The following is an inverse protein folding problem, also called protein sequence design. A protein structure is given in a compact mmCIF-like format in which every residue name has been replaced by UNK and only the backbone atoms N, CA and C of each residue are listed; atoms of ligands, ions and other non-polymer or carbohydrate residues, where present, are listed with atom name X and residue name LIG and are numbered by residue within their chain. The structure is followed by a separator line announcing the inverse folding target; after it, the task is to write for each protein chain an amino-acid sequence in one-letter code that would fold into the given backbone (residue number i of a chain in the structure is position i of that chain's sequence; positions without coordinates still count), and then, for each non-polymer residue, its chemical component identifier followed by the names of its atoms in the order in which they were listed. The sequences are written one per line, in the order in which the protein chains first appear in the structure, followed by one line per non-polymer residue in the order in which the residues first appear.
data_IF_834179492657
#
_entry.id   IF_834179492657
#
_cell.length_a   1.000
_cell.length_b   1.000
_cell.length_c   1.000
_cell.angle_alpha   90.00
_cell.angle_beta   90.00
_cell.angle_gamma   90.00
#
_symmetry.space_group_name_H-M   'P 1'
#
loop_
_entity.id
_entity.type
_entity.pdbx_description
1 polymer ?
#
# COMPACT_ATOMS: atom_id res chain seq x y z
N UNK A 1 4.29 9.27 21.59
CA UNK A 1 5.21 10.28 21.40
C UNK A 1 4.80 11.53 21.04
N UNK A 2 5.06 12.56 21.92
CA UNK A 2 4.25 13.46 22.14
C UNK A 2 4.43 15.13 21.32
N UNK A 3 6.01 14.99 20.80
CA UNK A 3 6.57 15.83 19.88
C UNK A 3 6.70 15.35 18.55
N UNK A 4 7.38 16.36 17.62
CA UNK A 4 7.63 15.61 15.93
C UNK A 4 8.65 15.13 16.41
N UNK A 5 8.49 13.37 15.38
CA UNK A 5 9.66 12.89 15.22
C UNK A 5 10.29 13.12 13.77
N UNK A 6 11.56 13.54 14.00
CA UNK A 6 12.46 13.87 12.53
C UNK A 6 13.41 12.86 12.66
N UNK A 7 12.80 12.06 11.49
CA UNK A 7 14.20 10.59 10.79
C UNK A 7 14.69 11.05 9.49
N UNK A 8 14.15 12.61 9.31
CA UNK A 8 14.46 12.64 7.92
C UNK A 8 15.78 13.22 7.86
N UNK A 9 16.53 12.30 6.07
CA UNK A 9 18.15 12.14 5.94
C UNK A 9 18.68 11.59 6.86
N UNK A 10 18.20 10.70 7.40
CA UNK A 10 18.62 9.51 8.60
C UNK A 10 18.78 8.12 7.99
N UNK A 11 20.12 7.45 8.10
CA UNK A 11 20.31 6.11 7.59
C UNK A 11 20.64 4.87 9.07
N UNK A 12 19.52 4.05 8.71
CA UNK A 12 19.60 3.08 9.30
C UNK A 12 19.89 1.79 9.36
N UNK A 13 21.44 1.62 9.92
CA UNK A 13 21.81 0.57 9.50
C UNK A 13 21.14 -0.72 9.97
N UNK A 14 20.38 -0.74 11.00
CA UNK A 14 19.87 -1.83 11.62
C UNK A 14 18.26 -1.91 11.33
N UNK A 15 17.50 -2.98 12.12
CA UNK A 15 16.36 -3.13 11.77
C UNK A 15 15.88 -1.99 12.95
N UNK A 16 14.88 -1.58 12.34
CA UNK A 16 13.65 -0.95 12.78
C UNK A 16 12.30 -1.30 13.33
N UNK A 17 12.22 -1.15 14.69
CA UNK A 17 10.69 -1.12 14.79
C UNK A 17 10.05 -0.39 15.67
N UNK A 18 9.15 0.53 15.31
CA UNK A 18 8.69 1.75 16.14
C UNK A 18 6.50 1.41 16.26
N UNK A 19 6.05 -0.06 15.90
CA UNK A 19 5.39 -0.49 16.26
C UNK A 19 4.40 -0.47 17.26
N UNK A 20 2.79 -0.26 17.44
CA UNK A 20 2.28 0.23 18.55
C UNK A 20 2.02 1.49 19.54
N UNK A 21 2.70 2.62 18.53
CA UNK A 21 3.17 3.94 18.97
C UNK A 21 1.97 4.74 18.13
N UNK A 22 1.91 5.56 19.51
CA UNK A 22 0.82 6.30 19.01
C UNK A 22 1.95 8.09 18.72
N UNK A 23 2.10 8.44 17.72
CA UNK A 23 2.71 10.07 17.57
C UNK A 23 1.81 10.89 17.24
N UNK A 24 1.87 11.79 18.36
CA UNK A 24 1.15 13.02 17.86
C UNK A 24 1.62 14.42 17.50
N UNK A 25 2.53 14.39 17.11
CA UNK A 25 3.54 14.69 16.16
C UNK A 25 3.70 14.42 14.85
N UNK A 26 3.87 15.26 13.59
CA UNK A 26 4.30 15.00 12.61
C UNK A 26 5.52 13.68 12.85
N UNK A 27 5.52 13.17 11.91
CA UNK A 27 6.58 11.79 11.45
C UNK A 27 7.32 12.35 10.48
N UNK A 28 8.31 12.73 10.36
CA UNK A 28 9.19 12.79 9.17
C UNK A 28 10.08 12.02 8.51
N UNK A 29 9.63 10.87 7.85
CA UNK A 29 11.42 10.12 7.66
C UNK A 29 11.76 10.74 5.74
N UNK A 30 11.63 11.62 5.55
CA UNK A 30 11.43 12.39 4.17
C UNK A 30 13.35 11.96 4.19
N UNK A 31 14.19 11.22 2.67
CA UNK A 31 15.08 11.31 2.28
C UNK A 31 15.94 10.19 3.38
N UNK A 32 14.76 9.29 4.33
CA UNK A 32 15.75 8.57 5.38
C UNK A 32 16.11 7.17 4.20
N UNK A 33 16.94 6.49 4.94
CA UNK A 33 17.43 5.30 4.41
C UNK A 33 17.10 3.91 5.61
N UNK A 34 16.26 2.82 5.12
CA UNK A 34 16.34 2.06 6.18
C UNK A 34 16.76 1.01 5.45
N UNK A 35 18.24 0.28 5.83
CA UNK A 35 18.79 -0.93 5.34
C UNK A 35 18.26 -2.04 5.43
N UNK A 36 17.33 -2.32 6.93
CA UNK A 36 17.13 -3.44 7.31
C UNK A 36 15.61 -3.30 7.16
N UNK A 37 14.70 -4.53 7.82
CA UNK A 37 13.29 -4.37 7.87
C UNK A 37 12.67 -2.97 8.78
N UNK A 38 11.67 -2.20 8.43
CA UNK A 38 11.29 -1.15 8.70
C UNK A 38 9.82 -1.47 9.40
N UNK A 39 9.33 -2.18 10.77
CA UNK A 39 8.16 -1.96 10.80
C UNK A 39 7.57 -0.89 11.96
N UNK A 40 6.13 -0.32 11.07
CA UNK A 40 5.29 0.39 12.03
C UNK A 40 4.15 -0.04 12.01
N UNK A 41 3.72 -1.02 12.72
CA UNK A 41 2.41 -1.99 12.95
C UNK A 41 1.79 -1.56 13.75
N UNK A 42 0.65 -1.53 13.64
CA UNK A 42 -0.45 -0.61 14.44
C UNK A 42 -0.23 0.48 15.26
N UNK A 43 0.48 1.51 14.51
CA UNK A 43 0.88 2.81 14.83
C UNK A 43 -0.64 3.86 14.35
N UNK A 44 -0.82 5.07 15.36
CA UNK A 44 -0.83 5.97 14.92
C UNK A 44 -0.65 7.07 14.21
N UNK A 45 -0.83 8.27 13.37
CA UNK A 45 0.23 9.37 12.90
C UNK A 45 -1.22 10.28 13.12
N UNK A 46 -1.27 11.26 14.00
CA UNK A 46 -1.92 12.07 14.59
C UNK A 46 -2.25 13.25 13.98
N UNK A 47 -0.94 13.41 13.72
CA UNK A 47 -0.32 14.47 12.75
C UNK A 47 -0.24 14.38 11.32
N UNK A 48 -0.08 12.77 10.75
CA UNK A 48 0.70 12.33 9.34
C UNK A 48 1.78 12.13 9.62
N UNK A 49 2.24 11.41 8.54
CA UNK A 49 3.65 11.30 8.42
C UNK A 49 3.99 11.49 6.71
N UNK A 50 5.98 12.02 6.55
CA UNK A 50 6.30 12.08 5.52
C UNK A 50 7.33 11.50 5.04
N UNK A 51 6.86 10.62 3.81
CA UNK A 51 8.35 9.61 3.71
C UNK A 51 8.45 10.01 2.20
N UNK A 52 8.62 11.35 1.77
CA UNK A 52 9.22 11.23 0.65
C UNK A 52 10.12 11.06 0.23
N UNK A 53 10.56 10.17 -0.99
CA UNK A 53 12.10 10.11 -1.54
C UNK A 53 12.88 9.10 -0.18
N UNK A 54 11.80 8.39 0.45
CA UNK A 54 12.25 7.31 1.82
C UNK A 54 12.75 6.08 0.90
N UNK A 55 13.26 5.88 0.99
CA UNK A 55 14.22 4.29 0.96
C UNK A 55 13.90 3.31 1.66
N UNK A 56 12.82 2.26 1.74
CA UNK A 56 12.79 1.42 2.74
C UNK A 56 13.41 -0.51 1.57
N UNK A 57 14.11 -0.95 2.36
CA UNK A 57 15.18 -2.22 2.24
C UNK A 57 14.11 -3.22 2.10
N UNK A 58 14.78 -4.33 2.78
CA UNK A 58 13.95 -5.91 2.17
C UNK A 58 12.49 -5.74 2.99
N UNK A 59 12.16 -5.37 4.01
CA UNK A 59 10.67 -5.82 4.38
C UNK A 59 10.07 -3.89 4.90
N UNK A 60 9.24 -3.54 4.64
CA UNK A 60 8.36 -2.61 4.84
C UNK A 60 6.74 -2.59 5.59
N UNK A 61 6.88 -2.72 6.87
CA UNK A 61 5.16 -3.00 7.22
C UNK A 61 4.69 -1.80 8.08
N UNK A 62 3.49 -1.45 7.25
CA UNK A 62 2.43 -0.53 7.93
C UNK A 62 1.08 -1.01 8.20
N UNK A 63 1.16 -2.47 8.24
CA UNK A 63 -0.36 -3.28 8.63
C UNK A 63 -1.02 -2.69 10.06
N UNK A 64 -2.36 -2.45 9.68
CA UNK A 64 -3.43 -1.89 11.01
C UNK A 64 -2.85 -0.94 11.34
N UNK A 65 -2.74 0.25 10.44
CA UNK A 65 -2.26 1.71 11.34
C UNK A 65 -3.02 2.52 10.66
N UNK A 66 -2.99 3.66 10.86
CA UNK A 66 -3.90 4.87 11.09
C UNK A 66 -3.09 5.68 10.85
N UNK A 67 -3.39 6.48 9.38
CA UNK A 67 -2.54 7.55 9.33
C UNK A 67 -3.89 8.96 9.56
N UNK A 68 -4.04 9.57 10.76
CA UNK A 68 -4.79 10.64 10.46
C UNK A 68 -5.35 12.19 10.52
N UNK A 69 -3.62 12.20 9.70
CA UNK A 69 -3.23 12.97 8.69
C UNK A 69 -2.86 12.99 7.67
N UNK A 70 -1.97 13.27 6.66
CA UNK A 70 -1.83 13.63 5.31
C UNK A 70 -0.80 12.38 5.21
N UNK A 71 -0.84 11.25 4.61
CA UNK A 71 0.60 10.19 4.61
C UNK A 71 1.25 10.48 3.17
N UNK A 72 2.23 10.92 3.35
CA UNK A 72 3.35 10.96 2.01
C UNK A 72 4.34 10.19 1.63
N UNK A 73 4.23 9.61 0.60
CA UNK A 73 5.12 8.56 0.28
C UNK A 73 5.02 8.95 -1.44
N UNK A 74 5.55 9.52 -1.93
CA UNK A 74 5.76 10.42 -2.88
C UNK A 74 6.88 9.94 -3.78
N UNK A 75 7.93 9.25 -4.61
CA UNK A 75 9.00 9.17 -4.88
C UNK A 75 9.74 7.71 -4.00
N UNK A 76 9.11 7.31 -3.20
CA UNK A 76 9.80 6.40 -2.48
C UNK A 76 10.14 4.90 -2.72
N UNK A 77 11.07 4.41 -2.20
CA UNK A 77 11.35 3.05 -2.92
C UNK A 77 11.12 2.00 -1.82
N UNK A 78 10.26 0.83 -2.18
CA UNK A 78 10.64 -0.11 -1.53
C UNK A 78 11.47 -1.06 -1.96
N UNK A 79 12.30 -1.86 -1.45
CA UNK A 79 12.93 -2.54 -2.25
C UNK A 79 12.44 -4.44 -2.45
N UNK A 80 12.15 -4.39 -0.97
CA UNK A 80 10.99 -6.05 -0.45
C UNK A 80 10.19 -5.82 -0.31
N UNK A 81 9.44 -6.79 0.14
CA UNK A 81 7.71 -6.81 0.19
C UNK A 81 7.70 -5.79 1.11
N UNK A 82 6.39 -5.34 1.09
CA UNK A 82 5.57 -4.41 1.58
C UNK A 82 4.50 -4.16 2.06
N UNK A 83 4.08 -4.02 2.95
CA UNK A 83 2.59 -4.27 3.41
C UNK A 83 1.66 -3.21 4.32
N UNK A 84 1.04 -2.97 3.61
CA UNK A 84 -0.30 -1.85 4.07
C UNK A 84 -1.80 -2.07 4.05
N UNK A 85 -1.51 -3.81 4.46
CA UNK A 85 -2.52 -4.43 4.75
C UNK A 85 -3.27 -3.61 5.93
N UNK A 86 -5.14 -3.69 5.82
CA UNK A 86 -5.99 -2.93 6.78
C UNK A 86 -5.20 -1.80 7.31
N UNK A 87 -4.07 -0.75 6.41
CA UNK A 87 -4.20 0.61 6.82
C UNK A 87 -5.67 1.45 6.82
N UNK A 88 -5.71 2.48 7.09
CA UNK A 88 -6.94 3.67 7.36
C UNK A 88 -5.77 4.87 7.09
N UNK A 89 -5.92 5.03 5.81
CA UNK A 89 -5.84 6.86 5.43
C UNK A 89 -7.18 7.77 5.47
N UNK A 90 -7.16 8.22 6.86
CA UNK A 90 -7.74 9.00 7.21
C UNK A 90 -8.16 10.70 6.11
N UNK A 91 -7.10 11.13 5.88
CA UNK A 91 -6.43 12.25 5.17
C UNK A 91 -6.00 11.67 3.60
N UNK A 92 -5.27 13.35 2.38
CA UNK A 92 -4.76 12.95 1.66
C UNK A 92 -3.58 11.85 1.87
N UNK A 93 -3.51 10.84 0.42
CA UNK A 93 -2.59 9.89 0.49
C UNK A 93 -2.00 9.75 -0.72
N UNK A 94 -0.65 9.99 -0.51
CA UNK A 94 0.49 10.16 -1.78
C UNK A 94 1.21 9.23 -1.84
N UNK A 95 0.98 8.19 -2.74
CA UNK A 95 2.25 7.46 -3.53
C UNK A 95 3.04 7.59 -4.51
N UNK A 96 2.77 8.96 -5.18
CA UNK A 96 2.86 9.18 -6.85
C UNK A 96 4.39 8.96 -7.05
N UNK A 97 4.91 8.44 -7.88
CA UNK A 97 6.14 8.34 -8.53
C UNK A 97 6.77 7.05 -7.48
N UNK A 98 5.86 6.95 -6.43
CA UNK A 98 6.52 5.36 -5.75
C UNK A 98 6.84 3.74 -6.32
N UNK A 99 8.18 3.23 -6.16
CA UNK A 99 8.35 2.41 -6.50
C UNK A 99 8.21 0.96 -5.73
N UNK A 100 7.69 0.26 -6.35
CA UNK A 100 7.70 -1.15 -5.40
C UNK A 100 8.33 -2.67 -6.19
N UNK A 101 9.27 -3.04 -5.67
CA UNK A 101 10.41 -3.89 -6.38
C UNK A 101 9.79 -5.04 -6.41
N UNK A 102 9.05 -5.46 -5.29
CA UNK A 102 8.54 -7.08 -4.82
C UNK A 102 7.02 -6.84 -4.59
N UNK A 103 6.25 -8.16 -4.04
CA UNK A 103 5.35 -7.89 -3.70
C UNK A 103 4.59 -7.14 -2.76
N UNK A 104 3.86 -6.50 -3.35
CA UNK A 104 3.03 -5.31 -2.58
C UNK A 104 1.45 -5.40 -2.16
N UNK A 105 1.15 -5.44 -0.85
CA UNK A 105 -0.15 -5.26 -0.71
C UNK A 105 -0.78 -3.64 0.39
N UNK A 106 -2.21 -4.22 -0.37
CA UNK A 106 -3.02 -3.05 -0.03
C UNK A 106 -4.24 -3.51 0.31
N UNK A 107 -4.34 -4.62 0.94
CA UNK A 107 -5.38 -5.34 0.62
C UNK A 107 -6.49 -5.10 1.85
N UNK A 108 -7.59 -4.89 2.39
CA UNK A 108 -8.24 -4.12 2.96
C UNK A 108 -7.74 -2.84 3.33
N UNK A 109 -6.66 -1.97 2.49
CA UNK A 109 -6.74 -0.69 3.26
C UNK A 109 -8.14 0.23 2.72
N UNK A 110 -7.91 1.34 3.45
CA UNK A 110 -9.59 2.27 3.54
C UNK A 110 -8.62 3.67 3.44
N UNK A 111 -8.96 4.12 1.80
CA UNK A 111 -8.44 5.46 2.32
C UNK A 111 -9.89 6.35 1.66
N UNK A 112 -9.50 6.67 2.68
CA UNK A 112 -11.33 7.75 3.26
C UNK A 112 -11.22 9.26 2.43
N UNK A 113 -9.83 9.96 2.21
CA UNK A 113 -9.98 10.58 1.47
C UNK A 113 -9.06 10.41 -0.10
N UNK A 114 -8.24 11.47 -0.69
CA UNK A 114 -7.93 10.99 -2.29
C UNK A 114 -6.48 10.44 -1.99
N UNK A 115 -6.46 9.48 -2.62
CA UNK A 115 -5.46 8.31 -2.86
C UNK A 115 -4.86 8.44 -4.19
N UNK A 116 -3.90 8.98 -4.01
CA UNK A 116 -3.01 9.09 -5.47
C UNK A 116 -1.29 8.14 -5.97
N UNK A 117 -2.04 7.12 -6.42
CA UNK A 117 -0.75 6.28 -7.13
C UNK A 117 -0.45 6.91 -8.51
N UNK A 118 -0.43 8.11 -8.75
CA UNK A 118 0.35 8.33 -10.35
C UNK A 118 1.67 8.00 -10.42
N UNK A 119 1.90 7.64 -11.59
CA UNK A 119 3.27 7.01 -11.96
C UNK A 119 3.86 6.22 -11.18
N UNK A 120 3.02 5.64 -10.34
CA UNK A 120 3.95 4.36 -9.32
C UNK A 120 4.26 3.45 -10.07
N UNK A 121 5.49 2.46 -9.73
CA UNK A 121 5.63 1.55 -10.38
C UNK A 121 5.67 -0.09 -9.34
N UNK A 122 5.12 -0.44 -9.52
CA UNK A 122 4.71 -2.02 -9.21
C UNK A 122 5.31 -3.27 -9.94
N UNK A 123 6.54 -3.62 -9.35
CA UNK A 123 7.78 -4.27 -10.36
C UNK A 123 6.87 -6.37 -10.20
N UNK A 124 6.37 -6.20 -9.18
CA UNK A 124 5.95 -7.96 -8.76
C UNK A 124 4.39 -7.72 -8.82
N UNK A 125 3.79 -8.39 -7.76
CA UNK A 125 2.29 -8.57 -7.79
C UNK A 125 1.36 -7.32 -6.63
N UNK A 126 0.92 -7.12 -7.04
CA UNK A 126 0.07 -5.78 -6.35
C UNK A 126 -1.20 -6.72 -6.09
N UNK A 127 -1.65 -6.16 -4.69
CA UNK A 127 -3.01 -6.43 -3.96
C UNK A 127 -3.98 -5.52 -3.62
N UNK A 128 -5.04 -5.50 -3.96
CA UNK A 128 -5.65 -4.66 -3.50
C UNK A 128 -7.18 -5.10 -3.10
N UNK A 129 -6.86 -6.12 -3.31
CA UNK A 129 -8.31 -6.81 -2.39
C UNK A 129 -9.05 -6.53 -1.45
N UNK A 130 -10.22 -6.27 -1.65
CA UNK A 130 -11.43 -5.22 -0.52
C UNK A 130 -10.79 -4.21 0.03
N UNK A 131 -9.77 -3.70 -0.71
CA UNK A 131 -9.46 -2.17 -0.48
C UNK A 131 -10.59 -1.17 -0.83
N UNK A 132 -11.05 -0.42 0.05
CA UNK A 132 -12.10 0.93 -0.12
C UNK A 132 -10.90 1.72 -0.34
N UNK A 133 -11.77 2.98 -1.44
CA UNK A 133 -11.24 4.55 -2.19
C UNK A 133 -13.22 4.90 -2.05
N UNK A 134 -13.49 5.76 -1.28
CA UNK A 134 -14.16 6.76 -0.48
C UNK A 134 -14.17 7.88 -1.71
N UNK A 135 -12.93 7.88 -1.68
CA UNK A 135 -12.79 9.86 -2.77
C UNK A 135 -12.37 8.93 -3.86
N UNK A 136 -12.21 9.89 -5.05
CA UNK A 136 -11.10 9.51 -6.44
C UNK A 136 -9.59 8.97 -5.87
N UNK A 137 -9.62 7.68 -6.39
CA UNK A 137 -7.81 7.41 -6.58
C UNK A 137 -7.39 7.10 -7.58
N UNK A 138 -6.46 7.90 -7.80
CA UNK A 138 -5.57 7.59 -9.00
C UNK A 138 -4.81 6.89 -9.60
N UNK A 139 -4.76 6.33 -10.62
CA UNK A 139 -3.59 5.46 -11.17
C UNK A 139 -3.08 5.92 -12.38
N UNK A 140 -3.16 7.19 -12.49
CA UNK A 140 -2.83 7.66 -13.99
C UNK A 140 -1.50 7.53 -13.82
N UNK A 141 -0.95 6.95 -15.29
CA UNK A 141 0.24 6.08 -15.78
C UNK A 141 1.24 5.94 -14.89
N UNK A 142 0.76 4.96 -14.02
CA UNK A 142 1.32 3.49 -12.91
C UNK A 142 1.14 2.44 -14.00
N UNK A 143 2.44 1.98 -13.62
CA UNK A 143 3.25 0.57 -14.44
C UNK A 143 2.81 -0.52 -13.40
N UNK A 144 1.87 -1.64 -13.83
CA UNK A 144 2.22 -2.96 -12.83
C UNK A 144 2.81 -3.95 -13.60
N UNK A 145 4.11 -4.61 -13.24
CA UNK A 145 4.55 -5.22 -14.27
C UNK A 145 4.34 -7.06 -13.69
N UNK A 146 3.21 -6.88 -13.16
CA UNK A 146 2.76 -8.44 -13.14
C UNK A 146 1.51 -8.40 -12.64
N UNK A 147 1.08 -9.54 -12.05
CA UNK A 147 -0.70 -9.59 -11.48
C UNK A 147 -0.84 -8.60 -10.79
N UNK A 148 -1.98 -7.61 -11.06
CA UNK A 148 -2.54 -6.68 -10.27
C UNK A 148 -3.73 -7.46 -9.56
N UNK A 149 -4.76 -7.32 -8.56
CA UNK A 149 -5.39 -7.89 -8.39
C UNK A 149 -6.45 -6.62 -6.78
N UNK A 150 -7.55 -6.42 -8.15
CA UNK A 150 -8.74 -5.59 -6.88
C UNK A 150 -10.08 -6.36 -6.66
N UNK A 151 -9.74 -7.27 -6.69
CA UNK A 151 -11.08 -8.49 -6.15
C UNK A 151 -11.94 -7.83 -5.13
N UNK A 152 -12.50 -7.78 -4.97
CA UNK A 152 -14.11 -7.13 -3.87
C UNK A 152 -13.44 -5.95 -3.67
N UNK A 153 -12.81 -5.07 -4.22
CA UNK A 153 -12.05 -3.46 -3.97
C UNK A 153 -13.65 -2.53 -4.38
N UNK A 154 -13.61 -1.35 -3.81
CA UNK A 154 -14.75 -0.48 -3.78
C UNK A 154 -13.91 1.00 -4.32
N UNK A 155 -14.41 1.30 -5.03
CA UNK A 155 -14.08 2.57 -5.54
C UNK A 155 -15.99 3.44 -5.68
N UNK A 156 -15.39 4.36 -4.59
CA UNK A 156 -16.99 4.89 -4.58
C UNK A 156 -17.18 6.40 -5.24
N UNK A 157 -16.15 6.96 -5.94
CA UNK A 157 -15.88 7.94 -6.86
C UNK A 157 -15.06 7.11 -7.86
N UNK A 158 -15.42 7.83 -9.25
CA UNK A 158 -14.50 8.09 -10.25
C UNK A 158 -13.47 7.53 -9.76
N UNK A 159 -12.47 6.38 -10.77
CA UNK A 159 -10.99 5.87 -10.18
C UNK A 159 -10.32 6.19 -12.60
N UNK A 160 -9.26 6.30 -12.10
CA UNK A 160 -8.75 5.86 -13.52
C UNK A 160 -7.61 4.67 -13.92
N UNK A 161 -8.13 3.78 -13.69
CA UNK A 161 -7.29 3.25 -13.98
C UNK A 161 -6.90 2.12 -15.08
N UNK A 162 -8.12 3.29 -16.14
CA UNK A 162 -7.92 2.74 -17.26
C UNK A 162 -6.54 3.41 -18.23
N UNK A 163 -6.04 3.92 -16.91
CA UNK A 163 -4.98 5.16 -17.71
C UNK A 163 -3.45 4.47 -17.11
N UNK A 164 -3.84 3.71 -16.63
CA UNK A 164 -2.34 3.00 -15.60
C UNK A 164 -2.25 1.98 -17.11
N UNK A 165 -0.90 1.10 -16.98
CA UNK A 165 -0.38 0.23 -17.82
C UNK A 165 -0.27 -1.17 -17.13
N UNK A 166 -0.83 -2.16 -17.79
CA UNK A 166 -0.97 -3.35 -16.94
C UNK A 166 -0.19 -4.39 -18.21
N UNK A 167 0.77 -5.45 -17.43
CA UNK A 167 1.54 -6.63 -18.17
C UNK A 167 0.86 -7.59 -18.12
N UNK A 168 -0.23 -7.59 -17.40
CA UNK A 168 -1.45 -8.90 -17.11
C UNK A 168 -2.69 -7.87 -17.58
N UNK A 169 -3.92 -8.80 -17.40
CA UNK A 169 -4.95 -8.04 -17.50
C UNK A 169 -5.20 -7.70 -15.65
N UNK A 170 -5.43 -7.17 -14.91
CA UNK A 170 -5.86 -6.77 -13.75
C UNK A 170 -7.11 -7.92 -13.35
N UNK A 171 -7.06 -8.15 -12.41
CA UNK A 171 -8.19 -8.73 -11.79
C UNK A 171 -8.92 -7.93 -11.32
N UNK A 172 -10.80 -8.26 -11.36
CA UNK A 172 -11.58 -6.94 -11.34
C UNK A 172 -12.79 -8.34 -10.72
N UNK A 173 -12.72 -8.91 -10.28
CA UNK A 173 -13.86 -10.00 -9.77
C UNK A 173 -14.78 -9.44 -8.42
N UNK A 174 -15.72 -9.28 -8.68
CA UNK A 174 -16.91 -8.15 -7.91
C UNK A 174 -16.18 -6.94 -7.68
N UNK A 175 -15.29 -5.88 -8.24
CA UNK A 175 -15.02 -4.92 -8.22
C UNK A 175 -16.31 -3.66 -8.18
N UNK A 176 -16.29 -3.18 -7.04
CA UNK A 176 -17.33 -1.87 -7.19
C UNK A 176 -16.52 -1.03 -8.04
N UNK A 177 -17.27 -0.25 -9.06
CA UNK A 177 -16.65 0.55 -9.13
C UNK A 177 -18.00 1.93 -9.73
N UNK A 178 -17.83 3.24 -9.34
CA UNK A 178 -19.01 3.85 -10.23
C UNK A 178 -18.27 4.04 -11.45
N UNK A 179 -19.39 3.91 -12.60
CA UNK A 179 -18.84 3.69 -14.12
C UNK A 179 -18.46 4.94 -14.39
N UNK A 180 -17.54 5.73 -14.92
CA UNK A 180 -17.27 6.59 -16.10
C UNK A 180 -17.81 5.70 -17.37
N UNK A 181 -18.86 5.81 -17.90
CA UNK A 181 -18.45 5.31 -19.52
C UNK A 181 -17.98 5.27 -20.36
N UNK A 182 -16.61 4.74 -20.65
CA UNK A 182 -16.51 4.39 -21.80
C UNK A 182 -16.40 2.72 -21.97
N UNK A 183 -16.27 2.49 -23.04
CA UNK A 183 -17.01 1.14 -23.60
C UNK A 183 -15.39 0.33 -23.31
N UNK A 184 -14.90 -0.73 -23.04
CA UNK A 184 -13.28 -1.20 -23.13
C UNK A 184 -14.33 -2.63 -23.45
N UNK A 185 -13.39 -3.35 -24.28
CA UNK A 185 -13.53 -4.72 -24.76
C UNK A 185 -14.04 -5.90 -23.87
N UNK A 186 -15.01 -6.38 -24.12
CA UNK A 186 -15.75 -7.49 -23.64
C UNK A 186 -14.80 -8.84 -23.00
N UNK A 187 -14.27 -9.07 -21.89
CA UNK A 187 -13.74 -9.98 -21.44
C UNK A 187 -14.47 -11.19 -20.77
N UNK A 188 -14.26 -11.80 -21.68
CA UNK A 188 -14.80 -13.50 -21.71
C UNK A 188 -14.58 -14.08 -20.26
N UNK A 189 -15.89 -14.14 -20.35
CA UNK A 189 -15.72 -15.71 -18.62
C UNK A 189 -14.90 -16.59 -18.87
N UNK A 190 -14.61 -16.49 -17.26
CA UNK A 190 -14.14 -18.37 -17.13
C UNK A 190 -12.73 -18.44 -16.93
N UNK A 191 -12.14 -18.38 -15.88
CA UNK A 191 -10.99 -19.13 -14.83
C UNK A 191 -10.82 -19.53 -13.82
N UNK A 192 -10.15 -20.78 -13.31
CA UNK A 192 -10.91 -21.72 -12.16
C UNK A 192 -9.68 -20.38 -10.75
N UNK A 193 -10.43 -21.17 -9.68
CA UNK A 193 -9.85 -20.27 -8.69
C UNK A 193 -8.14 -20.60 -9.03
N UNK A 194 -7.52 -19.26 -8.66
CA UNK A 194 -6.37 -18.76 -9.23
C UNK A 194 -5.18 -19.10 -7.67
N UNK A 195 -4.47 -19.72 -7.72
CA UNK A 195 -3.22 -19.91 -6.60
C UNK A 195 -2.98 -18.67 -5.90
N UNK A 196 -3.13 -17.57 -6.75
CA UNK A 196 -2.66 -16.00 -5.68
C UNK A 196 -3.60 -16.44 -4.42
N UNK A 197 -4.96 -16.37 -4.28
CA UNK A 197 -5.71 -16.68 -3.42
C UNK A 197 -5.33 -17.37 -1.65
N UNK A 198 -4.44 -18.83 -2.46
CA UNK A 198 -3.48 -19.34 -1.97
C UNK A 198 -2.46 -18.56 -1.17
N UNK A 199 -2.08 -18.18 -2.05
CA UNK A 199 -0.27 -17.22 -1.54
C UNK A 199 -0.81 -16.53 -0.59
N UNK A 200 -2.11 -15.42 -0.84
CA UNK A 200 -2.03 -14.19 -0.02
C UNK A 200 -2.65 -14.90 1.40
N UNK A 201 -3.58 -16.08 1.37
CA UNK A 201 -3.62 -16.87 2.52
C UNK A 201 -2.37 -17.21 3.28
N UNK A 202 -1.68 -17.65 3.00
CA UNK A 202 -0.69 -18.33 2.81
C UNK A 202 0.59 -17.43 3.86
N UNK A 203 0.72 -16.38 3.38
CA UNK A 203 1.35 -15.09 3.73
C UNK A 203 0.50 -14.30 5.11
N UNK A 204 -0.80 -14.75 4.75
CA UNK A 204 -1.68 -14.09 6.14
C UNK A 204 -1.03 -15.43 7.19
N UNK A 205 -0.91 -16.59 6.64
CA UNK A 205 -0.96 -17.59 7.67
C UNK A 205 0.74 -18.08 8.14
N UNK A 206 1.54 -17.47 7.66
CA UNK A 206 3.24 -17.49 7.48
C UNK A 206 3.16 -15.91 8.80
N UNK A 207 2.85 -15.06 8.55
CA UNK A 207 2.87 -13.86 9.47
C UNK A 207 1.78 -13.85 10.88
N UNK A 208 1.24 -14.99 11.23
CA UNK A 208 0.41 -15.71 11.85
C UNK A 208 1.28 -16.89 12.89
N UNK A 209 1.51 -17.36 12.47
CA UNK A 209 2.31 -18.32 12.65
C UNK A 209 3.65 -17.96 13.35
N UNK A 210 4.46 -17.21 12.35
CA UNK A 210 5.45 -16.26 13.43
C UNK A 210 5.32 -15.57 14.36
N UNK A 211 4.43 -14.80 14.48
CA UNK A 211 3.70 -14.25 15.57
C UNK A 211 3.52 -15.16 16.78
N UNK A 212 2.59 -16.25 16.53
CA UNK A 212 2.27 -16.84 17.50
C UNK A 212 3.70 -17.52 18.01
N UNK A 213 4.91 -18.55 17.18
CA UNK A 213 5.74 -18.29 18.03
C UNK A 213 6.90 -17.62 18.56
N UNK A 214 6.95 -16.05 18.05
CA UNK A 214 7.73 -15.26 19.03
C UNK A 214 6.89 -14.90 19.96
N UNK A 215 5.57 -15.39 20.58
CA UNK A 215 4.43 -14.79 21.86
C UNK A 215 4.56 -16.12 22.43
N UNK A 216 5.64 -17.37 22.29
CA UNK A 216 5.67 -17.88 23.55
C UNK A 216 7.54 -17.91 24.11
#
# INVERSE_FOLDING_TARGET
ITGPVVLAHTDFAGFVDLSRTVFLGLVDGSNATFHQESYFVQDRFTQGAMFSDTHFGPHARFHRSVFAGPAIFRGATFQGLTEFLEVVFEQDTNFSRAAFHLGTGFSGAHCRAKCDFSSSQFDREAFFLFAIFDRPATFASARFGSQADFSDAAFKQADDLAQATFARTPQLTRTARVSTTVPGPTASASAPFSQAVTIVLFVMALGLLVYIIRAK
#
